data_IF_135913361620
#
_entry.id   IF_135913361620
#
_cell.length_a   1.000
_cell.length_b   1.000
_cell.length_c   1.000
_cell.angle_alpha   90.00
_cell.angle_beta   90.00
_cell.angle_gamma   90.00
#
_symmetry.space_group_name_H-M   'P 1'
#
loop_
_entity.id
_entity.type
_entity.pdbx_description
1 polymer ?
#
# COMPACT_ATOMS: atom_id res chain seq x y z
N UNK A 1 49.05 -65.85 3.19
CA UNK A 1 49.55 -64.58 2.30
C UNK A 1 48.64 -64.33 1.27
N UNK A 2 47.21 -63.92 1.14
CA UNK A 2 47.08 -62.87 1.57
C UNK A 2 45.08 -62.31 1.54
N UNK A 3 45.06 -62.16 2.53
CA UNK A 3 44.02 -60.98 2.68
C UNK A 3 43.78 -59.97 1.69
N UNK A 4 42.49 -60.07 0.37
CA UNK A 4 42.36 -59.35 -0.42
C UNK A 4 40.46 -58.65 -0.16
N UNK A 5 41.01 -57.83 0.71
CA UNK A 5 39.52 -57.41 1.92
C UNK A 5 39.29 -56.95 0.54
N UNK A 6 37.75 -57.28 0.09
CA UNK A 6 36.72 -56.33 -0.49
C UNK A 6 36.59 -55.38 0.02
N UNK A 7 37.12 -53.86 -0.87
CA UNK A 7 36.32 -52.71 -0.13
C UNK A 7 34.81 -52.59 0.30
N UNK A 8 34.85 -51.96 1.23
CA UNK A 8 33.08 -51.95 1.45
C UNK A 8 33.15 -49.87 0.87
N UNK A 9 32.45 -50.27 -0.71
CA UNK A 9 31.68 -49.17 -1.37
C UNK A 9 30.47 -49.03 -1.86
N UNK A 10 29.60 -48.79 -1.27
CA UNK A 10 28.55 -48.67 -1.41
C UNK A 10 27.11 -47.85 -0.48
N UNK A 11 27.65 -47.31 0.36
CA UNK A 11 27.34 -46.05 1.28
C UNK A 11 27.12 -45.11 0.13
N UNK A 12 25.96 -44.91 -0.69
CA UNK A 12 24.75 -43.85 -1.09
C UNK A 12 24.95 -42.79 -1.09
N UNK A 13 25.16 -41.32 -1.21
CA UNK A 13 24.90 -40.96 -0.40
C UNK A 13 23.97 -40.13 0.02
N UNK A 14 23.32 -39.67 1.39
CA UNK A 14 21.54 -39.73 1.88
C UNK A 14 21.25 -38.45 0.97
N UNK A 15 21.44 -37.63 0.06
CA UNK A 15 21.31 -36.41 -0.84
C UNK A 15 19.76 -36.18 -1.37
N UNK A 16 19.30 -36.96 -1.79
CA UNK A 16 17.64 -37.44 -1.78
C UNK A 16 16.76 -37.14 -0.58
N UNK A 17 16.81 -37.15 0.72
CA UNK A 17 16.26 -36.64 2.00
C UNK A 17 16.03 -35.42 2.23
N UNK A 18 16.91 -34.15 1.91
CA UNK A 18 17.39 -33.02 2.24
C UNK A 18 16.19 -32.03 1.45
N UNK A 19 15.81 -32.57 0.17
CA UNK A 19 14.90 -31.26 -0.85
C UNK A 19 13.40 -31.55 -0.20
N UNK A 20 13.21 -32.60 0.53
CA UNK A 20 11.43 -32.51 1.24
C UNK A 20 11.28 -31.57 1.92
N UNK A 21 12.40 -31.23 3.03
CA UNK A 21 11.73 -30.29 3.92
C UNK A 21 11.54 -28.82 3.85
N UNK A 22 12.20 -28.27 2.57
CA UNK A 22 11.89 -27.02 2.00
C UNK A 22 10.16 -26.99 1.31
N UNK A 23 9.87 -27.74 0.78
CA UNK A 23 8.72 -28.01 0.43
C UNK A 23 7.53 -27.96 1.31
N UNK A 24 7.39 -28.06 2.67
CA UNK A 24 7.13 -28.31 4.01
C UNK A 24 6.14 -26.85 4.24
N UNK A 25 7.04 -26.18 4.61
CA UNK A 25 6.86 -24.55 4.95
C UNK A 25 6.17 -23.71 3.48
N UNK A 26 6.32 -24.31 2.83
CA UNK A 26 5.10 -23.06 1.51
C UNK A 26 3.95 -23.89 1.53
N UNK A 27 3.73 -24.81 1.90
CA UNK A 27 2.36 -25.94 2.08
C UNK A 27 1.91 -25.40 3.45
N UNK A 28 2.41 -25.31 4.45
CA UNK A 28 1.61 -25.23 5.77
C UNK A 28 2.11 -23.56 6.10
N UNK A 29 2.64 -22.32 4.91
CA UNK A 29 2.34 -21.47 4.75
C UNK A 29 1.13 -21.08 3.35
N UNK A 30 0.85 -21.46 2.77
CA UNK A 30 0.16 -21.53 1.43
C UNK A 30 -1.38 -22.14 2.26
N UNK A 31 -1.15 -23.14 3.19
CA UNK A 31 -2.50 -23.23 3.89
C UNK A 31 -2.55 -22.48 4.92
N UNK A 32 -1.86 -21.57 5.56
CA UNK A 32 -2.22 -20.50 6.35
C UNK A 32 -2.69 -19.63 6.14
N UNK A 33 -2.05 -19.05 4.63
CA UNK A 33 -2.70 -18.17 4.30
C UNK A 33 -4.40 -17.92 3.81
N UNK A 34 -4.79 -19.36 3.05
CA UNK A 34 -5.88 -19.63 3.07
C UNK A 34 -6.66 -19.83 4.19
N UNK A 35 -6.61 -20.37 5.36
CA UNK A 35 -7.29 -20.58 6.67
C UNK A 35 -7.19 -19.53 7.08
N UNK A 36 -6.68 -18.45 6.99
CA UNK A 36 -6.98 -17.28 7.67
C UNK A 36 -7.28 -15.49 7.09
N UNK A 37 -8.16 -16.42 5.84
CA UNK A 37 -8.30 -15.60 4.34
C UNK A 37 -7.31 -14.25 4.17
N UNK A 38 -6.21 -14.12 4.29
CA UNK A 38 -5.19 -12.73 4.42
C UNK A 38 -5.00 -12.42 2.63
N UNK A 39 -5.25 -13.52 1.84
CA UNK A 39 -4.83 -12.88 0.50
C UNK A 39 -6.24 -11.40 0.40
N UNK A 40 -7.24 -11.77 0.92
CA UNK A 40 -8.67 -10.48 0.82
C UNK A 40 -8.21 -9.17 1.10
N UNK A 41 -7.95 -9.61 2.60
CA UNK A 41 -7.03 -8.26 3.39
C UNK A 41 -6.30 -7.33 2.75
N UNK A 42 -4.82 -8.51 2.19
CA UNK A 42 -3.65 -7.68 1.37
C UNK A 42 -4.48 -7.33 0.10
N UNK A 43 -5.24 -8.16 -0.89
CA UNK A 43 -5.96 -7.35 -1.62
C UNK A 43 -6.78 -5.74 -1.73
N UNK A 44 -7.14 -6.03 -0.48
CA UNK A 44 -8.27 -4.37 -0.33
C UNK A 44 -7.47 -3.52 0.34
N UNK A 45 -6.20 -3.75 1.19
CA UNK A 45 -5.72 -2.84 1.39
C UNK A 45 -4.72 -2.62 0.15
N UNK A 46 -4.15 -3.04 -0.52
CA UNK A 46 -3.54 -2.40 -1.53
C UNK A 46 -3.95 -1.86 -2.57
N UNK A 47 -5.37 -2.23 -3.31
CA UNK A 47 -6.42 -1.36 -3.36
C UNK A 47 -6.98 0.07 -3.00
N UNK A 48 -6.88 0.12 -1.52
CA UNK A 48 -7.12 1.18 -0.80
C UNK A 48 -6.11 2.25 -0.71
N UNK A 49 -4.81 1.37 -1.06
CA UNK A 49 -3.62 2.40 -0.92
C UNK A 49 -3.48 3.12 -2.07
N UNK A 50 -3.30 2.39 -3.12
CA UNK A 50 -3.60 3.24 -4.53
C UNK A 50 -4.88 3.47 -5.13
N UNK A 51 -5.87 3.85 -4.76
CA UNK A 51 -7.33 4.38 -4.48
C UNK A 51 -6.90 5.87 -4.01
N UNK A 52 -5.90 5.72 -2.59
CA UNK A 52 -5.82 6.89 -1.91
C UNK A 52 -5.19 8.02 -2.63
N UNK A 53 -3.91 7.47 -3.01
CA UNK A 53 -3.05 7.88 -3.99
C UNK A 53 -3.22 8.67 -5.14
N UNK A 54 -4.34 7.87 -5.93
CA UNK A 54 -4.72 8.55 -6.85
C UNK A 54 -6.20 9.99 -6.60
N UNK A 55 -7.01 9.52 -5.32
CA UNK A 55 -7.15 10.93 -4.77
C UNK A 55 -6.76 11.87 -4.46
N UNK A 56 -5.16 11.87 -3.87
CA UNK A 56 -4.49 12.62 -3.40
C UNK A 56 -3.79 13.11 -5.05
N UNK A 57 -3.48 12.21 -5.60
CA UNK A 57 -2.86 13.47 -6.53
C UNK A 57 -4.05 14.24 -7.61
N UNK A 58 -5.19 13.44 -7.45
CA UNK A 58 -5.88 14.46 -7.92
C UNK A 58 -6.41 15.91 -7.44
N UNK A 59 -5.79 15.87 -6.24
CA UNK A 59 -6.01 16.87 -5.17
C UNK A 59 -4.90 17.54 -5.50
N UNK A 60 -3.72 17.73 -5.43
CA UNK A 60 -2.32 17.73 -5.83
C UNK A 60 -2.62 18.37 -7.03
N UNK A 61 -3.10 17.96 -8.09
CA UNK A 61 -2.20 18.29 -9.81
C UNK A 61 -3.30 19.13 -10.15
N UNK A 62 -4.81 18.88 -9.89
CA UNK A 62 -5.58 19.57 -10.47
C UNK A 62 -6.48 20.62 -9.03
N UNK A 63 -6.60 20.15 -8.19
CA UNK A 63 -7.66 21.50 -7.27
C UNK A 63 -7.00 22.38 -6.51
N UNK A 64 -5.26 22.04 -6.06
CA UNK A 64 -4.16 22.46 -5.46
C UNK A 64 -3.82 24.25 -6.39
N UNK A 65 -3.76 23.51 -8.03
CA UNK A 65 -3.33 24.80 -8.26
C UNK A 65 -4.59 25.27 -8.85
N UNK A 66 -5.75 24.87 -8.71
CA UNK A 66 -7.28 25.67 -8.72
C UNK A 66 -7.47 26.81 -8.12
N UNK A 67 -6.93 26.48 -6.79
CA UNK A 67 -7.07 27.38 -5.35
C UNK A 67 -5.99 28.64 -5.43
N UNK A 68 -4.77 28.55 -6.44
CA UNK A 68 -3.57 29.31 -6.52
C UNK A 68 -4.32 30.41 -7.41
N UNK A 69 -5.38 30.18 -8.56
CA UNK A 69 -6.03 30.88 -9.70
C UNK A 69 -7.10 32.28 -8.58
N UNK A 70 -7.61 31.52 -6.98
CA UNK A 70 -8.19 32.19 -6.70
C UNK A 70 -7.54 33.89 -5.77
N UNK A 71 -7.51 35.10 -6.14
CA UNK A 71 -6.98 36.11 -5.76
C UNK A 71 -7.39 36.44 -4.24
N UNK A 72 -6.46 36.18 -3.32
CA UNK A 72 -6.72 35.86 -1.88
C UNK A 72 -6.36 34.24 -0.71
N UNK A 73 -6.28 33.39 -2.17
CA UNK A 73 -5.78 32.32 -1.55
C UNK A 73 -4.56 31.72 -1.99
N UNK A 74 -3.81 32.78 -3.30
CA UNK A 74 -2.66 32.37 -3.99
C UNK A 74 -1.58 32.62 -3.06
N UNK A 75 -1.60 32.95 -1.35
CA UNK A 75 -0.69 33.01 -0.58
C UNK A 75 -0.72 31.63 0.08
N UNK A 76 -1.30 30.46 -0.13
CA UNK A 76 -1.50 28.82 0.48
C UNK A 76 0.27 28.59 0.08
N UNK A 77 1.44 28.49 -0.45
CA UNK A 77 2.56 28.55 -0.43
C UNK A 77 3.71 29.66 -0.15
N UNK A 78 2.65 30.51 0.38
CA UNK A 78 3.72 32.13 1.31
C UNK A 78 3.10 31.79 2.54
N UNK A 79 2.50 30.78 2.42
CA UNK A 79 2.01 30.50 4.24
C UNK A 79 2.86 29.28 4.57
N UNK A 80 3.57 28.58 3.93
CA UNK A 80 4.83 27.99 4.11
C UNK A 80 5.50 28.27 4.24
N UNK A 81 6.07 29.55 3.63
CA UNK A 81 7.22 30.46 3.52
C UNK A 81 7.31 31.69 4.70
N UNK A 82 5.61 31.53 5.46
CA UNK A 82 5.43 32.39 6.59
C UNK A 82 5.82 32.16 8.18
N UNK A 83 7.15 31.45 8.20
CA UNK A 83 7.79 30.86 9.36
C UNK A 83 8.16 31.95 10.54
N UNK A 84 6.78 31.94 11.36
CA UNK A 84 6.80 33.00 12.51
C UNK A 84 7.81 31.87 13.76
N UNK A 85 8.65 31.72 13.24
CA UNK A 85 9.97 31.49 14.36
C UNK A 85 9.79 29.67 13.97
N UNK A 86 10.34 28.95 14.96
CA UNK A 86 10.16 27.34 15.45
C UNK A 86 8.84 26.46 15.34
N UNK A 87 7.94 27.15 15.18
CA UNK A 87 6.31 27.08 15.54
C UNK A 87 5.64 26.43 14.19
N UNK A 88 5.55 25.32 13.61
CA UNK A 88 5.20 24.19 12.31
C UNK A 88 3.29 24.62 12.24
N UNK A 89 2.84 26.56 12.70
CA UNK A 89 1.80 26.45 12.60
C UNK A 89 0.93 26.15 11.44
N UNK A 90 1.97 27.45 10.31
CA UNK A 90 1.89 27.49 9.12
C UNK A 90 1.44 26.05 8.42
N UNK A 91 2.45 24.90 8.59
CA UNK A 91 2.27 23.04 8.30
C UNK A 91 0.99 23.44 8.70
N UNK A 92 0.72 22.84 9.73
CA UNK A 92 -0.66 22.65 10.56
C UNK A 92 -2.07 22.92 9.55
N UNK A 93 -1.94 24.31 9.22
CA UNK A 93 -2.99 25.15 8.92
C UNK A 93 -3.06 24.28 7.55
N UNK A 94 -2.46 24.62 6.60
CA UNK A 94 -1.77 24.33 5.53
C UNK A 94 -2.26 22.46 5.24
N UNK A 95 -1.83 21.90 6.07
CA UNK A 95 -2.57 20.01 6.02
C UNK A 95 -3.61 19.95 6.23
N UNK A 96 -4.33 21.04 7.28
CA UNK A 96 -5.36 20.78 7.68
C UNK A 96 -6.41 21.39 6.29
N UNK A 97 -6.17 22.13 5.69
CA UNK A 97 -7.00 22.46 4.24
C UNK A 97 -6.89 21.70 3.35
N UNK A 98 -5.65 20.93 3.02
CA UNK A 98 -5.34 19.97 1.80
C UNK A 98 -6.36 18.79 2.52
N UNK A 99 -6.49 18.51 3.94
CA UNK A 99 -7.30 17.37 4.37
C UNK A 99 -8.72 17.09 3.79
N UNK A 100 -9.11 18.87 3.89
CA UNK A 100 -10.70 19.56 3.47
C UNK A 100 -10.85 19.01 2.13
N UNK A 101 -9.60 19.57 1.37
CA UNK A 101 -9.77 19.42 -0.08
C UNK A 101 -10.10 17.90 -1.00
N UNK A 102 -9.21 16.92 -0.12
CA UNK A 102 -9.44 15.69 0.33
C UNK A 102 -10.85 15.09 0.48
N UNK A 103 -11.25 15.40 1.28
CA UNK A 103 -12.43 14.82 1.96
C UNK A 103 -13.93 15.39 0.65
N UNK A 104 -13.40 16.86 0.51
CA UNK A 104 -14.42 17.92 -0.80
C UNK A 104 -14.25 16.59 -2.06
N UNK A 105 -13.28 16.05 -2.57
CA UNK A 105 -13.28 15.17 -3.34
C UNK A 105 -13.95 13.67 -3.29
N UNK A 106 -13.64 13.41 -2.27
CA UNK A 106 -14.12 11.78 -1.91
C UNK A 106 -15.58 12.15 -1.77
N UNK A 107 -16.18 13.68 -1.52
CA UNK A 107 -17.73 13.20 -1.70
C UNK A 107 -18.10 13.45 -3.10
N UNK A 108 -17.46 14.27 -3.83
CA UNK A 108 -17.93 15.00 -4.91
C UNK A 108 -17.71 12.86 -5.94
N UNK A 109 -16.59 12.56 -5.41
CA UNK A 109 -16.88 10.75 -6.69
C UNK A 109 -18.07 10.33 -6.04
N UNK A 110 -18.30 10.19 -4.75
CA UNK A 110 -18.80 9.52 -4.00
C UNK A 110 -20.70 10.12 -4.62
N UNK A 111 -20.84 11.41 -4.72
CA UNK A 111 -21.64 11.65 -5.65
C UNK A 111 -22.42 11.58 -6.61
N UNK A 112 -21.23 11.73 -7.76
CA UNK A 112 -21.24 11.15 -8.95
C UNK A 112 -21.58 9.71 -9.65
N UNK A 113 -20.70 9.15 -8.65
CA UNK A 113 -21.37 7.62 -8.59
C UNK A 113 -22.49 7.37 -8.18
N UNK A 114 -23.22 7.66 -7.11
CA UNK A 114 -24.39 7.45 -7.00
C UNK A 114 -25.43 8.16 -8.19
N UNK A 115 -25.59 9.64 -8.62
CA UNK A 115 -25.97 10.18 -9.43
C UNK A 115 -26.03 9.44 -10.85
N UNK A 116 -24.47 8.97 -11.32
CA UNK A 116 -24.93 7.90 -12.91
C UNK A 116 -25.49 6.82 -12.82
N UNK A 117 -26.28 6.30 -11.72
CA UNK A 117 -27.06 5.30 -11.65
C UNK A 117 -26.06 3.79 -11.36
N UNK A 118 -24.75 3.96 -10.57
CA UNK A 118 -24.04 3.08 -9.50
C UNK A 118 -25.44 3.05 -8.74
N UNK A 119 -26.29 1.93 -8.61
CA UNK A 119 -26.74 1.28 -7.91
C UNK A 119 -25.92 0.83 -6.84
N UNK A 120 -25.52 1.31 -5.33
CA UNK A 120 -24.47 0.84 -4.78
C UNK A 120 -25.67 0.46 -3.93
N UNK A 121 -25.66 -1.32 -4.36
CA UNK A 121 -26.42 -2.57 -4.26
C UNK A 121 -25.61 -2.33 -2.74
N UNK A 122 -26.30 -2.45 -1.72
CA UNK A 122 -26.09 -2.52 0.01
C UNK A 122 -25.40 -4.42 0.12
#
# INVERSE_FOLDING_TARGET
MTEEKQPPEGEEPKKKKRLKVIRRFGKDFMDFIRKYKVLGMAVAFIMATYVGLLVQALVDDIIMPLFTYIPGLNNLDRLNDWVVGNFYIGHFLSTSITFIAVAFVIYLIIKIGTKLGAEVEE
#
